data_IF_629871579847
#
_entry.id   IF_629871579847
#
_cell.length_a   1.000
_cell.length_b   1.000
_cell.length_c   1.000
_cell.angle_alpha   90.00
_cell.angle_beta   90.00
_cell.angle_gamma   90.00
#
_symmetry.space_group_name_H-M   'P 1'
#
loop_
_entity.id
_entity.type
_entity.pdbx_description
1 polymer ?
#
# COMPACT_ATOMS: atom_id res chain seq x y z
N UNK A 1 -24.88 -2.54 -1.44
CA UNK A 1 -23.43 -2.27 -1.93
C UNK A 1 -22.79 -3.52 -2.56
N UNK A 2 -22.85 -4.05 -4.13
CA UNK A 2 -22.06 -5.07 -4.12
C UNK A 2 -20.59 -4.29 -4.43
N UNK A 3 -19.95 -4.92 -4.16
CA UNK A 3 -18.34 -4.68 -4.45
C UNK A 3 -17.48 -6.18 -4.81
N UNK A 4 -17.11 -5.42 -6.29
CA UNK A 4 -15.82 -6.60 -7.36
C UNK A 4 -14.97 -5.84 -7.20
N UNK A 5 -13.97 -6.98 -6.85
CA UNK A 5 -12.56 -7.18 -6.82
C UNK A 5 -11.56 -7.56 -8.46
N UNK A 6 -11.59 -7.04 -9.15
CA UNK A 6 -10.86 -7.55 -10.36
C UNK A 6 -9.25 -7.38 -10.21
N UNK A 7 -8.19 -8.51 -10.26
CA UNK A 7 -7.40 -8.55 -10.00
C UNK A 7 -6.37 -9.78 -11.08
N UNK A 8 -5.26 -8.94 -11.35
CA UNK A 8 -4.39 -9.94 -12.43
C UNK A 8 -3.41 -8.90 -13.02
N UNK A 9 -2.59 -9.50 -14.17
CA UNK A 9 -1.61 -8.64 -14.93
C UNK A 9 -1.78 -8.28 -16.17
N UNK A 10 -2.92 -8.87 -16.51
CA UNK A 10 -3.56 -8.78 -17.90
C UNK A 10 -4.62 -7.60 -18.00
N UNK A 11 -4.16 -6.56 -18.24
CA UNK A 11 -4.82 -5.18 -18.36
C UNK A 11 -6.16 -5.51 -18.92
N UNK A 12 -6.01 -5.99 -19.88
CA UNK A 12 -7.07 -6.33 -21.09
C UNK A 12 -8.44 -6.82 -21.11
N UNK A 13 -8.44 -8.36 -20.17
CA UNK A 13 -8.90 -8.82 -19.27
C UNK A 13 -9.81 -7.87 -18.22
N UNK A 14 -8.58 -7.17 -17.31
CA UNK A 14 -9.76 -6.64 -16.70
C UNK A 14 -10.42 -5.37 -17.15
N UNK A 15 -10.08 -4.75 -18.11
CA UNK A 15 -10.72 -3.76 -18.60
C UNK A 15 -12.32 -4.84 -19.11
N UNK A 16 -11.96 -5.26 -19.98
CA UNK A 16 -13.14 -6.36 -20.18
C UNK A 16 -14.54 -6.68 -19.02
N UNK A 17 -13.87 -7.32 -18.66
CA UNK A 17 -14.96 -7.15 -16.82
C UNK A 17 -14.72 -6.17 -16.46
N UNK A 18 -14.50 -4.96 -16.63
CA UNK A 18 -15.24 -3.72 -15.67
C UNK A 18 -16.31 -3.57 -17.37
N UNK A 19 -16.45 -3.31 -18.37
CA UNK A 19 -17.04 -2.94 -19.51
C UNK A 19 -18.18 -4.17 -19.56
N UNK A 20 -17.81 -5.44 -19.14
CA UNK A 20 -18.54 -6.87 -18.59
C UNK A 20 -19.64 -5.95 -17.80
N UNK A 21 -19.45 -5.95 -16.22
CA UNK A 21 -20.22 -4.89 -15.62
C UNK A 21 -21.01 -3.64 -15.86
N UNK A 22 -20.28 -3.00 -16.09
CA UNK A 22 -20.95 -1.78 -16.70
C UNK A 22 -22.39 -1.71 -17.93
N UNK A 23 -21.76 -2.85 -18.48
CA UNK A 23 -22.77 -3.00 -19.61
C UNK A 23 -24.15 -3.63 -18.66
N UNK A 24 -24.30 -5.12 -17.74
CA UNK A 24 -25.47 -5.56 -17.21
C UNK A 24 -26.14 -4.34 -16.24
N UNK A 25 -25.47 -3.51 -16.07
CA UNK A 25 -26.14 -2.33 -15.45
C UNK A 25 -26.12 -1.19 -15.60
N UNK A 26 -26.02 -0.95 -17.41
CA UNK A 26 -26.43 0.35 -17.89
C UNK A 26 -27.63 0.21 -18.74
N UNK A 27 -29.02 -0.39 -17.93
CA UNK A 27 -30.14 -0.18 -18.47
C UNK A 27 -30.87 0.92 -19.16
N UNK A 28 -30.68 1.78 -18.48
CA UNK A 28 -31.00 3.16 -19.34
C UNK A 28 -30.02 4.51 -19.97
N UNK A 29 -28.86 3.70 -20.09
CA UNK A 29 -28.18 4.60 -20.92
C UNK A 29 -27.09 5.87 -20.14
N UNK A 30 -27.50 5.52 -18.52
CA UNK A 30 -27.23 7.13 -17.63
C UNK A 30 -26.30 6.42 -17.14
N UNK A 31 -25.53 5.36 -16.83
CA UNK A 31 -24.76 4.70 -16.39
C UNK A 31 -22.88 5.45 -16.16
N UNK A 32 -23.47 5.92 -17.72
CA UNK A 32 -21.93 6.72 -17.93
C UNK A 32 -21.81 8.04 -17.14
N UNK A 33 -22.71 8.78 -17.06
CA UNK A 33 -23.00 10.10 -16.19
C UNK A 33 -22.96 9.65 -14.94
N UNK A 34 -23.08 8.46 -14.28
CA UNK A 34 -22.92 8.10 -13.03
C UNK A 34 -21.90 7.24 -12.20
N UNK A 35 -20.43 7.76 -13.60
CA UNK A 35 -19.79 6.60 -13.36
C UNK A 35 -18.22 7.52 -12.70
N UNK A 36 -17.97 7.19 -11.58
CA UNK A 36 -16.87 8.03 -11.23
C UNK A 36 -15.18 7.10 -10.97
N UNK A 37 -13.93 7.43 -11.22
CA UNK A 37 -13.08 6.91 -11.26
C UNK A 37 -12.08 7.71 -10.47
N UNK A 38 -11.64 6.71 -9.36
CA UNK A 38 -10.74 7.28 -8.40
C UNK A 38 -9.31 6.26 -8.78
N UNK A 39 -8.03 7.02 -8.27
CA UNK A 39 -6.78 6.56 -7.96
C UNK A 39 -6.66 6.16 -6.87
N UNK A 40 -6.59 4.76 -6.85
CA UNK A 40 -6.19 3.64 -5.43
C UNK A 40 -5.25 4.57 -4.59
N UNK A 41 -3.84 4.75 -5.16
CA UNK A 41 -2.60 4.82 -4.56
C UNK A 41 -2.98 6.60 -4.01
N UNK A 42 -4.09 6.97 -4.11
CA UNK A 42 -4.61 8.81 -3.47
C UNK A 42 -5.64 8.70 -2.78
N UNK A 43 -6.35 7.45 -3.12
CA UNK A 43 -7.84 7.59 -2.52
C UNK A 43 -8.01 7.04 -1.30
N UNK A 44 -8.71 7.56 -0.72
CA UNK A 44 -9.33 6.80 1.05
C UNK A 44 -10.64 6.25 0.87
N UNK A 45 -10.94 5.46 1.89
CA UNK A 45 -11.62 4.49 2.31
C UNK A 45 -12.97 5.67 2.12
N UNK A 46 -13.08 6.64 2.92
CA UNK A 46 -13.60 7.64 3.08
C UNK A 46 -14.54 8.15 1.71
N UNK A 47 -13.58 8.57 1.25
CA UNK A 47 -13.88 9.03 -0.53
C UNK A 47 -14.77 8.44 -1.56
N UNK A 48 -13.96 6.91 -0.93
CA UNK A 48 -14.90 5.72 -1.84
C UNK A 48 -16.46 5.59 -1.40
N UNK A 49 -16.55 5.13 0.00
CA UNK A 49 -18.14 5.30 0.73
C UNK A 49 -18.81 6.74 0.64
N UNK A 50 -17.86 7.60 0.62
CA UNK A 50 -18.56 9.26 -0.14
C UNK A 50 -19.70 9.48 -1.37
N UNK A 51 -18.11 8.71 -2.33
CA UNK A 51 -18.70 8.72 -3.35
C UNK A 51 -19.98 7.39 -3.77
N UNK A 52 -19.87 6.13 -3.21
CA UNK A 52 -20.90 5.42 -3.36
C UNK A 52 -22.38 5.70 -2.86
N UNK A 53 -21.88 6.41 -2.22
CA UNK A 53 -23.42 6.91 -0.95
C UNK A 53 -24.01 8.29 -1.56
N UNK A 54 -23.41 8.78 -2.96
CA UNK A 54 -24.02 10.23 -3.82
C UNK A 54 -25.32 9.72 -4.45
N UNK A 55 -26.42 9.82 -4.30
CA UNK A 55 -27.56 9.61 -4.90
C UNK A 55 -27.13 9.76 -6.55
N UNK A 56 -27.45 8.47 -7.29
CA UNK A 56 -26.96 8.84 -9.05
C UNK A 56 -28.08 9.98 -9.90
N UNK A 57 -27.94 10.77 -10.74
CA UNK A 57 -28.72 11.57 -11.46
C UNK A 57 -29.31 10.91 -12.61
N UNK A 58 -30.85 10.57 -12.48
CA UNK A 58 -31.48 9.95 -13.58
C UNK A 58 -30.69 8.53 -14.08
N UNK A 59 -30.75 7.69 -13.21
CA UNK A 59 -29.91 6.40 -13.19
C UNK A 59 -30.44 5.52 -11.77
N UNK A 60 -30.43 4.63 -12.26
CA UNK A 60 -30.87 3.63 -11.04
C UNK A 60 -29.62 2.83 -10.40
N UNK A 61 -28.01 2.82 -11.02
CA UNK A 61 -27.03 2.41 -10.72
C UNK A 61 -26.12 3.98 -10.66
N UNK A 62 -25.18 3.84 -9.69
CA UNK A 62 -23.92 4.53 -9.18
C UNK A 62 -23.32 3.53 -9.59
N UNK A 63 -22.03 3.95 -10.47
CA UNK A 63 -20.19 2.91 -10.36
C UNK A 63 -19.24 4.04 -9.64
N UNK A 64 -18.57 2.89 -8.76
CA UNK A 64 -17.29 3.93 -8.66
C UNK A 64 -16.55 3.02 -8.77
N UNK A 65 -15.24 3.38 -9.45
CA UNK A 65 -14.30 2.38 -9.68
C UNK A 65 -12.71 3.03 -9.38
N UNK A 66 -12.29 2.40 -8.43
CA UNK A 66 -10.76 2.42 -8.33
C UNK A 66 -9.57 1.79 -8.97
N UNK A 67 -9.12 2.37 -9.55
CA UNK A 67 -8.06 1.86 -10.68
C UNK A 67 -6.12 1.97 -9.44
N UNK A 68 -5.63 1.31 -9.93
CA UNK A 68 -4.29 0.77 -8.86
C UNK A 68 -4.78 0.53 -7.67
N UNK A 69 -5.76 -0.01 -7.18
CA UNK A 69 -5.57 -0.15 -5.39
C UNK A 69 -4.24 -0.87 -4.88
N UNK A 70 -3.70 -2.15 -5.59
CA UNK A 70 -3.02 -2.90 -4.94
C UNK A 70 -1.66 -2.05 -5.25
N UNK A 71 -1.31 -1.01 -6.15
CA UNK A 71 -0.01 -0.56 -7.03
C UNK A 71 0.87 -0.07 -5.43
N UNK A 72 0.64 0.46 -4.45
CA UNK A 72 1.86 0.45 -3.45
C UNK A 72 1.67 -0.51 -2.73
N UNK A 73 0.69 -1.63 -2.44
CA UNK A 73 2.01 -3.39 -2.19
C UNK A 73 2.15 -4.17 -2.33
N UNK A 74 2.08 -3.65 -4.08
CA UNK A 74 2.98 -4.22 -5.73
C UNK A 74 4.93 -4.26 -5.10
N UNK A 75 5.11 -3.62 -4.11
CA UNK A 75 6.24 -3.29 -3.68
C UNK A 75 7.54 -4.66 -3.69
N UNK A 76 8.52 -5.05 -4.58
CA UNK A 76 8.87 -6.50 -4.04
C UNK A 76 9.72 -6.37 -2.82
N UNK A 77 9.48 -6.98 -1.77
CA UNK A 77 10.01 -7.00 -0.38
C UNK A 77 11.10 -7.14 -0.40
N UNK A 78 11.85 -7.06 -1.77
CA UNK A 78 13.92 -7.55 -1.41
C UNK A 78 14.32 -6.52 -2.47
N UNK A 79 13.55 -5.33 -3.17
CA UNK A 79 14.49 -4.95 -4.05
C UNK A 79 14.84 -2.91 -3.30
N UNK A 80 14.64 -2.80 -2.02
CA UNK A 80 15.07 -1.34 -1.63
C UNK A 80 15.93 -2.14 -0.29
N UNK A 81 16.04 -3.62 0.21
CA UNK A 81 16.52 -4.03 0.94
C UNK A 81 18.43 -4.49 -0.10
N UNK A 82 18.21 -4.73 -0.73
CA UNK A 82 19.41 -4.72 -1.61
C UNK A 82 19.99 -3.50 -2.26
N UNK A 83 19.49 -2.05 -2.09
CA UNK A 83 20.19 -1.03 -2.31
C UNK A 83 21.02 -0.81 -0.83
N UNK A 84 20.44 -0.83 0.03
CA UNK A 84 21.07 -0.32 1.34
C UNK A 84 22.11 -1.05 1.41
N UNK A 85 22.49 -2.47 1.03
CA UNK A 85 23.52 -3.38 1.32
C UNK A 85 25.00 -3.18 0.34
N UNK A 86 24.42 -2.19 -0.76
CA UNK A 86 25.56 -1.89 -1.67
C UNK A 86 26.42 -0.75 -1.38
N UNK A 87 26.02 0.51 -0.71
CA UNK A 87 26.22 1.63 0.03
C UNK A 87 26.89 1.48 1.12
N UNK A 88 27.59 0.31 1.81
CA UNK A 88 28.80 0.53 2.82
C UNK A 88 29.57 0.69 1.99
N UNK A 89 30.64 1.45 2.21
CA UNK A 89 31.48 1.63 1.96
C UNK A 89 32.83 0.82 2.22
N UNK A 90 33.48 -0.10 1.42
CA UNK A 90 34.69 -0.85 2.30
C UNK A 90 35.79 0.02 2.69
N UNK A 91 35.36 0.97 4.23
CA UNK A 91 36.58 1.06 4.84
C UNK A 91 37.39 0.05 4.81
N UNK A 92 38.64 0.16 3.90
CA UNK A 92 39.68 -0.69 3.54
C UNK A 92 40.42 0.46 4.31
N UNK A 93 40.64 0.49 5.72
CA UNK A 93 42.00 0.72 6.70
C UNK A 93 42.28 -0.09 7.27
N UNK A 94 43.97 -0.53 7.59
CA UNK A 94 44.56 -1.49 7.99
C UNK A 94 44.02 -1.69 9.66
N UNK A 95 44.33 -2.78 10.61
CA UNK A 95 43.73 -3.45 11.59
C UNK A 95 44.24 -2.44 12.29
N UNK A 96 43.52 -1.46 13.07
CA UNK A 96 44.00 -0.94 14.70
C UNK A 96 44.75 -2.65 15.78
N UNK A 97 46.16 -2.20 15.97
CA UNK A 97 47.19 -3.57 17.15
C UNK A 97 46.23 -3.71 18.00
N UNK A 98 46.11 -4.81 18.10
CA UNK A 98 45.75 -5.51 19.44
C UNK A 98 46.52 -5.36 20.95
N UNK A 99 45.98 -4.34 21.64
CA UNK A 99 46.44 -4.15 23.04
C UNK A 99 46.05 -4.88 24.13
N UNK A 100 46.00 -5.80 24.66
CA UNK A 100 46.15 -6.63 25.77
C UNK A 100 44.44 -5.94 26.66
N UNK A 101 44.23 -7.46 27.37
CA UNK A 101 43.44 -7.61 28.47
C UNK A 101 43.98 -7.17 29.54
N UNK A 102 43.29 -6.17 30.57
CA UNK A 102 43.19 -7.18 31.82
C UNK A 102 42.06 -7.08 32.75
N UNK A 103 42.12 -7.76 33.18
CA UNK A 103 40.78 -8.67 34.71
C UNK A 103 39.52 -7.60 35.50
N UNK A 104 38.62 -8.11 35.26
CA UNK A 104 37.96 -7.53 36.97
C UNK A 104 38.16 -7.96 37.99
N UNK A 105 37.77 -8.05 39.00
CA UNK A 105 36.30 -7.93 39.64
C UNK A 105 35.88 -6.83 40.62
N UNK A 106 34.51 -6.89 40.83
CA UNK A 106 33.96 -6.50 42.47
C UNK A 106 34.52 -5.24 43.55
N UNK A 107 33.39 -5.29 44.51
CA UNK A 107 31.95 -5.32 44.64
C UNK A 107 31.11 -3.66 45.42
N UNK A 108 29.91 -3.82 45.40
CA UNK A 108 29.35 -2.74 46.48
C UNK A 108 29.20 -1.75 46.34
N UNK A 109 27.61 -0.98 46.10
CA UNK A 109 27.12 -0.23 47.14
C UNK A 109 25.67 -0.21 46.58
N UNK A 110 24.58 -0.51 47.63
CA UNK A 110 23.31 -0.42 47.96
C UNK A 110 22.81 0.94 48.35
N UNK A 111 21.53 1.15 47.98
CA UNK A 111 20.47 1.94 48.39
C UNK A 111 19.60 2.02 47.90
N UNK A 112 18.35 1.44 48.04
CA UNK A 112 17.07 1.91 47.77
C UNK A 112 16.74 3.37 48.38
N UNK A 113 15.70 4.02 47.84
CA UNK A 113 14.61 4.43 48.35
C UNK A 113 13.57 5.15 47.57
N UNK A 114 12.32 4.25 47.77
CA UNK A 114 11.00 5.00 47.45
C UNK A 114 10.38 6.14 47.85
N UNK A 115 9.98 6.84 46.84
CA UNK A 115 8.65 6.64 47.20
C UNK A 115 7.75 7.12 45.30
#
# INVERSE_FOLDING_TARGET
MPVFHYFGADALSLREACDALRRDHDGDGALANNTLVLEGPRTTPDEVVAAAMTIPFMAEYRLVRVDDLCRPYNLPRGAAAARRRRQRPSMTGPPAPTCWAASPPAPGSYTHRTR
#
